data_IF_265681545619
#
_entry.id   IF_265681545619
#
_cell.length_a   1.000
_cell.length_b   1.000
_cell.length_c   1.000
_cell.angle_alpha   90.00
_cell.angle_beta   90.00
_cell.angle_gamma   90.00
#
_symmetry.space_group_name_H-M   'P 1'
#
loop_
_entity.id
_entity.type
_entity.pdbx_description
1 polymer ?
#
# COMPACT_ATOMS: atom_id res chain seq x y z
N UNK A 1 -8.84 3.98 24.50
CA UNK A 1 -7.87 5.22 23.88
C UNK A 1 -7.72 4.55 22.75
N UNK A 2 -8.14 5.30 20.94
CA UNK A 2 -7.96 4.76 20.25
C UNK A 2 -5.77 5.00 20.07
N UNK A 3 -5.21 4.00 20.38
CA UNK A 3 -3.91 3.93 19.44
C UNK A 3 -3.88 5.13 18.95
N UNK A 4 -3.30 6.20 18.88
CA UNK A 4 -2.51 7.48 17.79
C UNK A 4 -2.08 6.50 16.56
N UNK A 5 -2.50 6.16 15.57
CA UNK A 5 -1.67 5.22 14.93
C UNK A 5 -0.71 5.95 13.95
N UNK A 6 0.50 5.72 14.63
CA UNK A 6 1.40 6.42 14.21
C UNK A 6 1.64 6.67 12.52
N UNK A 7 1.22 6.17 11.49
CA UNK A 7 0.79 5.83 10.18
C UNK A 7 -0.27 6.70 9.73
N UNK A 8 0.10 6.93 8.35
CA UNK A 8 -1.04 7.61 7.55
C UNK A 8 -1.63 6.30 6.77
N UNK A 9 -2.80 6.03 6.73
CA UNK A 9 -3.23 5.00 6.01
C UNK A 9 -3.72 5.68 4.64
N UNK A 10 -3.68 5.08 3.72
CA UNK A 10 -4.63 5.19 2.15
C UNK A 10 -6.16 4.74 1.97
N UNK A 11 -7.32 5.18 1.43
CA UNK A 11 -8.09 4.98 1.38
C UNK A 11 -8.47 3.17 0.96
N UNK A 12 -7.84 2.75 0.35
CA UNK A 12 -7.67 0.99 0.30
C UNK A 12 -7.86 0.62 1.98
N UNK A 13 -6.93 1.35 2.63
CA UNK A 13 -6.71 0.39 3.91
C UNK A 13 -7.76 1.00 5.07
N UNK A 14 -8.42 1.76 5.19
CA UNK A 14 -9.73 2.18 5.25
C UNK A 14 -10.81 2.14 4.63
N UNK A 15 -10.90 1.50 3.69
CA UNK A 15 -11.91 0.95 2.95
C UNK A 15 -12.21 -0.78 3.26
N UNK A 16 -11.13 -1.12 3.46
CA UNK A 16 -10.81 -2.46 4.23
C UNK A 16 -10.87 -2.34 5.68
N UNK A 17 -10.99 -1.45 6.20
CA UNK A 17 -10.97 -1.65 7.56
C UNK A 17 -9.75 -2.39 8.35
N UNK A 18 -8.95 -2.25 7.93
CA UNK A 18 -7.52 -3.47 8.20
C UNK A 18 -7.04 -2.63 9.63
N UNK A 19 -6.80 -3.62 11.07
CA UNK A 19 -6.50 -3.02 11.96
C UNK A 19 -5.17 -4.33 12.49
N UNK A 20 -4.95 -5.11 11.52
CA UNK A 20 -3.31 -5.36 11.52
C UNK A 20 -2.41 -5.16 10.52
N UNK A 21 -1.64 -4.36 11.07
CA UNK A 21 -0.66 -4.16 9.77
C UNK A 21 0.80 -4.44 9.94
N UNK A 22 1.70 -4.88 8.77
CA UNK A 22 3.01 -5.44 8.58
C UNK A 22 3.70 -4.43 7.92
N UNK A 23 4.62 -3.70 8.27
CA UNK A 23 5.74 -2.65 8.11
C UNK A 23 6.95 -3.77 7.70
N UNK A 24 7.82 -3.40 7.01
CA UNK A 24 8.83 -4.23 6.39
C UNK A 24 9.86 -2.63 6.13
N UNK A 25 11.21 -2.52 6.17
CA UNK A 25 12.24 -1.77 6.43
C UNK A 25 12.91 -1.97 5.12
N UNK A 26 13.24 -0.30 4.58
CA UNK A 26 13.78 -0.17 3.26
C UNK A 26 14.67 0.88 2.96
N UNK A 27 15.67 0.55 2.46
CA UNK A 27 16.85 2.15 2.17
C UNK A 27 16.41 3.48 2.12
N UNK A 28 14.90 3.75 2.30
CA UNK A 28 14.27 4.59 2.38
C UNK A 28 13.35 5.15 3.86
N UNK A 29 13.87 4.23 4.60
CA UNK A 29 12.65 4.03 5.96
C UNK A 29 11.99 2.68 5.73
N UNK A 30 10.46 2.82 6.31
CA UNK A 30 9.34 1.67 6.73
C UNK A 30 8.53 2.20 5.43
N UNK A 31 7.93 0.93 5.05
CA UNK A 31 6.36 0.89 4.76
C UNK A 31 5.74 -0.23 4.79
N UNK A 32 4.08 0.04 4.31
CA UNK A 32 3.45 -0.99 5.10
C UNK A 32 3.68 -2.04 3.73
N UNK A 33 3.69 -2.78 4.18
CA UNK A 33 3.88 -4.11 3.65
C UNK A 33 2.76 -4.88 3.02
N UNK A 34 1.83 -5.01 4.24
CA UNK A 34 0.78 -6.13 4.58
C UNK A 34 -0.56 -5.32 5.15
N UNK A 35 -1.47 -4.82 5.21
CA UNK A 35 -2.39 -4.78 6.10
C UNK A 35 -3.58 -5.94 6.08
N UNK A 36 -4.10 -6.26 6.73
CA UNK A 36 -5.24 -7.08 7.25
C UNK A 36 -6.13 -6.84 8.39
N UNK A 37 -7.79 -7.37 8.37
CA UNK A 37 -8.70 -7.10 8.81
C UNK A 37 -9.24 -8.51 9.67
N UNK A 38 -8.65 -8.44 11.02
CA UNK A 38 -8.34 -9.54 11.74
C UNK A 38 -10.02 -9.88 12.34
N UNK A 39 -11.02 -9.21 11.87
CA UNK A 39 -12.66 -9.65 12.12
C UNK A 39 -12.90 -10.81 11.05
N UNK A 40 -12.75 -10.06 9.55
CA UNK A 40 -12.79 -11.42 8.74
C UNK A 40 -11.89 -12.37 8.49
N UNK A 41 -10.79 -12.22 8.51
CA UNK A 41 -10.08 -13.12 8.71
C UNK A 41 -9.30 -13.31 9.54
N UNK A 42 -8.79 -13.83 10.60
CA UNK A 42 -7.58 -13.79 11.68
C UNK A 42 -6.73 -14.72 11.31
N UNK A 43 -5.56 -14.08 11.57
CA UNK A 43 -4.48 -14.53 10.89
C UNK A 43 -3.26 -14.82 12.10
N UNK A 44 -2.63 -15.77 12.07
CA UNK A 44 -1.70 -16.58 12.86
C UNK A 44 -0.34 -16.17 12.18
N UNK A 45 1.07 -15.73 12.73
CA UNK A 45 2.35 -15.92 12.41
C UNK A 45 2.46 -16.71 11.73
N UNK A 46 2.39 -18.37 12.09
CA UNK A 46 2.32 -18.97 10.56
C UNK A 46 1.27 -19.13 9.22
N UNK A 47 0.44 -18.48 9.51
CA UNK A 47 -0.66 -18.07 7.97
C UNK A 47 0.23 -17.07 7.11
N UNK A 48 0.26 -16.01 8.09
CA UNK A 48 1.30 -14.98 6.84
C UNK A 48 2.59 -15.20 6.23
N UNK A 49 3.42 -16.21 6.96
CA UNK A 49 4.47 -16.86 6.50
C UNK A 49 4.01 -17.39 5.37
N UNK A 50 3.39 -18.49 5.22
CA UNK A 50 2.57 -19.31 4.40
C UNK A 50 1.99 -18.34 3.02
N UNK A 51 1.19 -17.59 3.14
CA UNK A 51 0.79 -16.68 2.33
C UNK A 51 2.30 -15.75 1.80
N UNK A 52 2.62 -15.25 2.24
CA UNK A 52 4.25 -14.57 1.62
C UNK A 52 4.77 -15.32 0.55
N UNK A 53 4.91 -16.46 1.08
CA UNK A 53 5.84 -17.50 0.30
C UNK A 53 4.19 -17.81 -0.65
N UNK A 54 3.28 -18.07 -0.86
CA UNK A 54 2.16 -18.63 -1.95
C UNK A 54 2.27 -17.16 -2.81
N UNK A 55 2.55 -15.58 -2.32
CA UNK A 55 2.59 -14.75 -3.36
C UNK A 55 3.62 -14.24 -3.87
N UNK A 56 4.80 -15.20 -3.45
CA UNK A 56 6.13 -15.13 -4.18
C UNK A 56 6.19 -15.13 -5.19
N UNK A 57 7.18 -14.36 -5.94
CA UNK A 57 7.44 -15.35 -7.50
C UNK A 57 8.45 -16.48 -7.60
N UNK A 58 8.38 -17.14 -7.87
CA UNK A 58 8.97 -18.92 -7.71
C UNK A 58 10.77 -18.83 -7.99
N UNK A 59 10.73 -17.69 -8.59
CA UNK A 59 12.53 -17.03 -9.78
C UNK A 59 13.21 -16.40 -8.31
N UNK A 60 12.30 -16.01 -6.98
CA UNK A 60 13.13 -15.82 -5.95
C UNK A 60 13.91 -16.83 -5.17
N UNK A 61 15.30 -17.05 -4.93
CA UNK A 61 15.15 -17.46 -3.47
C UNK A 61 14.72 -17.72 -2.18
N UNK A 62 14.37 -18.24 -1.71
CA UNK A 62 13.25 -17.72 -0.19
C UNK A 62 14.16 -17.21 0.59
N UNK A 63 13.71 -16.08 1.26
CA UNK A 63 14.08 -15.37 2.14
C UNK A 63 14.69 -15.95 2.92
N UNK A 64 15.71 -15.94 3.62
CA UNK A 64 16.71 -16.28 4.13
C UNK A 64 15.19 -15.66 6.00
N UNK A 65 15.07 -16.96 6.78
CA UNK A 65 13.73 -16.89 7.21
C UNK A 65 13.36 -15.56 7.86
N UNK A 66 11.94 -14.87 7.27
CA UNK A 66 11.39 -13.90 8.33
C UNK A 66 11.05 -13.97 9.84
N UNK A 67 10.79 -13.03 10.34
CA UNK A 67 9.92 -12.84 11.32
C UNK A 67 9.42 -12.22 12.01
N UNK A 68 8.31 -12.09 12.44
CA UNK A 68 7.49 -10.99 13.50
C UNK A 68 7.60 -10.40 14.09
N UNK A 69 7.46 -9.41 14.95
CA UNK A 69 7.28 -8.72 16.16
C UNK A 69 6.56 -7.65 16.38
N UNK A 70 5.97 -7.32 17.47
CA UNK A 70 5.52 -6.00 17.56
C UNK A 70 6.13 -5.49 17.10
N UNK A 71 5.71 -3.84 16.95
CA UNK A 71 6.43 -2.89 16.72
C UNK A 71 5.73 -1.28 17.24
N UNK A 72 6.32 -0.25 17.10
CA UNK A 72 6.31 1.16 17.26
C UNK A 72 6.55 1.73 16.09
N UNK A 73 5.33 2.43 15.46
CA UNK A 73 5.65 2.93 13.97
C UNK A 73 5.69 4.61 14.54
N UNK A 74 6.63 5.15 13.62
CA UNK A 74 6.82 6.75 14.03
C UNK A 74 7.16 7.12 12.63
N UNK A 75 6.54 8.60 12.52
CA UNK A 75 6.84 9.58 11.46
C UNK A 75 8.51 9.70 11.13
N UNK A 76 8.95 9.19 9.88
CA UNK A 76 10.29 9.36 9.90
C UNK A 76 10.89 9.82 8.45
N UNK A 77 10.74 11.14 7.80
CA UNK A 77 10.65 11.70 6.86
C UNK A 77 9.29 11.96 6.06
N UNK A 78 9.66 12.62 5.11
CA UNK A 78 8.01 13.12 4.08
C UNK A 78 7.40 11.95 3.70
N UNK A 79 6.38 11.38 4.31
CA UNK A 79 5.47 10.79 3.99
C UNK A 79 5.80 8.70 4.23
N UNK A 80 6.68 8.89 4.90
CA UNK A 80 7.66 7.70 5.40
C UNK A 80 7.64 7.70 7.02
N UNK A 81 8.39 5.91 7.15
CA UNK A 81 7.70 5.36 8.50
C UNK A 81 9.27 4.92 8.79
N UNK A 82 9.47 5.19 10.26
CA UNK A 82 10.38 4.33 11.02
C UNK A 82 9.60 3.73 11.70
N UNK A 83 9.88 2.57 12.10
CA UNK A 83 9.60 1.54 12.96
C UNK A 83 10.76 0.83 13.70
N UNK A 84 10.59 0.76 14.76
CA UNK A 84 11.19 0.07 16.75
C UNK A 84 10.89 -1.42 17.08
N UNK A 85 11.35 -2.15 17.08
CA UNK A 85 10.73 -3.32 17.67
C UNK A 85 10.22 -3.04 19.38
N UNK A 86 9.22 -3.33 19.55
CA UNK A 86 8.64 -2.84 20.83
C UNK A 86 8.32 -4.95 22.16
N UNK A 87 8.16 -5.46 20.85
CA UNK A 87 7.73 -6.44 21.59
C UNK A 87 9.01 -7.83 21.10
N UNK A 88 8.26 -9.00 21.51
CA UNK A 88 8.95 -10.36 21.27
C UNK A 88 9.14 -10.92 19.67
N UNK A 89 10.13 -11.77 19.49
CA UNK A 89 9.41 -12.15 17.97
C UNK A 89 8.80 -13.13 18.57
N UNK A 90 7.83 -12.90 17.27
CA UNK A 90 6.98 -14.41 17.14
C UNK A 90 7.50 -15.26 16.11
N UNK A 91 7.17 -16.83 16.47
CA UNK A 91 8.27 -17.49 15.78
C UNK A 91 7.54 -17.92 14.38
N UNK A 92 7.83 -18.24 13.37
CA UNK A 92 6.88 -18.26 12.48
C UNK A 92 6.26 -19.71 11.76
N UNK A 93 6.41 -20.15 12.77
CA UNK A 93 5.14 -21.60 13.06
C UNK A 93 4.35 -21.50 14.24
N UNK A 94 4.07 -20.08 14.52
CA UNK A 94 2.88 -19.94 15.55
C UNK A 94 1.45 -19.56 14.90
N UNK A 95 0.55 -20.71 15.37
CA UNK A 95 -0.47 -20.81 15.35
C UNK A 95 -1.32 -20.29 15.85
N UNK A 96 -0.85 -18.80 16.99
CA UNK A 96 -1.43 -18.08 17.73
C UNK A 96 -1.94 -16.77 16.71
N UNK A 97 -3.12 -16.89 17.09
CA UNK A 97 -3.67 -15.51 16.48
C UNK A 97 -3.44 -14.18 16.78
N UNK A 98 -2.78 -13.53 15.75
CA UNK A 98 -2.30 -12.12 16.45
C UNK A 98 -3.09 -10.76 16.59
N UNK A 99 -2.95 -10.15 17.79
CA UNK A 99 -3.73 -9.39 18.27
C UNK A 99 -3.65 -8.13 17.04
N UNK A 100 -4.87 -7.51 16.76
CA UNK A 100 -4.78 -6.15 16.18
C UNK A 100 -3.76 -5.27 16.41
N UNK A 101 -2.82 -4.47 15.36
CA UNK A 101 -1.39 -3.79 16.02
C UNK A 101 -0.50 -3.77 14.95
N UNK A 102 0.82 -3.37 14.96
CA UNK A 102 1.55 -2.92 14.48
C UNK A 102 2.73 -3.95 14.42
N UNK A 103 2.87 -4.87 13.32
CA UNK A 103 4.18 -5.72 13.65
C UNK A 103 5.08 -5.34 12.49
N UNK A 104 6.26 -5.71 12.43
CA UNK A 104 7.70 -6.06 11.76
C UNK A 104 8.35 -7.08 11.38
N UNK A 105 8.60 -7.00 9.72
CA UNK A 105 9.40 -8.19 8.68
C UNK A 105 10.34 -7.87 9.50
N UNK A 106 11.47 -8.64 10.51
CA UNK A 106 12.74 -8.95 10.67
C UNK A 106 13.08 -10.11 10.16
N UNK A 107 14.65 -9.70 9.76
CA UNK A 107 15.21 -11.03 9.11
C UNK A 107 16.34 -11.86 9.66
N UNK A 108 16.79 -11.19 11.15
CA UNK A 108 17.72 -11.68 12.21
C UNK A 108 16.99 -11.75 13.45
N UNK A 109 17.15 -12.06 14.28
CA UNK A 109 16.71 -12.06 15.77
C UNK A 109 17.54 -10.95 16.38
N UNK A 110 18.83 -10.36 15.43
CA UNK A 110 19.37 -9.31 16.28
C UNK A 110 19.33 -8.21 15.40
N UNK A 111 17.95 -8.16 14.59
CA UNK A 111 18.01 -6.76 13.76
C UNK A 111 17.52 -6.99 12.48
N UNK A 112 16.79 -5.65 12.14
CA UNK A 112 16.33 -5.48 10.36
C UNK A 112 17.43 -5.28 9.35
N UNK A 113 17.72 -6.50 8.60
CA UNK A 113 18.40 -6.38 7.78
C UNK A 113 18.20 -7.46 6.79
N UNK A 114 17.24 -6.42 5.57
CA UNK A 114 16.68 -7.28 4.68
C UNK A 114 15.80 -5.95 3.94
N UNK A 115 15.76 -6.34 2.18
CA UNK A 115 14.92 -5.42 1.76
C UNK A 115 13.77 -6.60 1.60
N UNK A 116 12.55 -6.60 1.61
CA UNK A 116 11.58 -7.18 0.96
C UNK A 116 11.71 -8.29 0.00
N UNK A 117 10.94 -9.72 0.37
CA UNK A 117 10.99 -10.27 -0.82
C UNK A 117 10.25 -9.94 -2.31
N UNK A 118 10.94 -9.77 -3.59
CA UNK A 118 9.97 -9.12 -4.64
C UNK A 118 8.83 -10.25 -4.58
N UNK A 119 7.33 -9.61 -3.95
CA UNK A 119 6.05 -9.58 -4.47
C UNK A 119 6.39 -9.85 -6.38
N UNK A 120 5.30 -10.48 -6.06
CA UNK A 120 4.56 -10.98 -7.74
C UNK A 120 4.34 -9.91 -8.50
N UNK A 121 3.48 -8.43 -7.68
CA UNK A 121 2.89 -7.31 -7.73
C UNK A 121 4.23 -6.25 -8.20
N UNK A 122 4.07 -5.66 -9.75
CA UNK A 122 3.68 -4.38 -9.80
C UNK A 122 2.72 -4.01 -10.08
N UNK A 123 1.31 -3.88 -8.94
CA UNK A 123 0.70 -3.62 -9.02
C UNK A 123 0.64 -2.01 -9.76
N UNK A 124 0.33 -1.88 -10.70
CA UNK A 124 0.52 -0.70 -11.24
C UNK A 124 -1.26 -0.21 -10.62
N UNK A 125 -1.11 1.12 -9.99
CA UNK A 125 -2.95 1.61 -9.99
C UNK A 125 -3.26 1.35 -10.98
N UNK A 126 -4.61 0.90 -10.35
CA UNK A 126 -5.60 1.83 -10.29
C UNK A 126 -7.43 0.94 -10.22
N UNK A 127 -7.09 -0.19 -10.42
CA UNK A 127 -8.90 -0.77 -10.39
C UNK A 127 -8.75 -2.03 -9.39
N UNK A 128 -9.40 -2.24 -8.93
CA UNK A 128 -9.74 -2.91 -7.18
C UNK A 128 -10.21 -4.23 -7.57
N UNK A 129 -11.09 -4.76 -8.52
CA UNK A 129 -11.53 -5.87 -8.81
C UNK A 129 -11.41 -6.20 -10.43
N UNK A 130 -11.52 -7.78 -10.49
CA UNK A 130 -11.66 -8.14 -11.83
C UNK A 130 -12.85 -7.93 -12.89
N UNK A 131 -13.73 -7.28 -12.07
CA UNK A 131 -15.38 -6.81 -12.98
C UNK A 131 -14.77 -5.34 -13.51
N UNK A 132 -14.31 -4.32 -12.32
CA UNK A 132 -13.86 -2.91 -13.07
C UNK A 132 -12.59 -3.27 -14.43
N UNK A 133 -11.81 -4.40 -14.04
CA UNK A 133 -11.05 -4.54 -15.60
C UNK A 133 -11.66 -5.00 -16.70
N UNK A 134 -12.62 -6.45 -16.40
CA UNK A 134 -13.54 -6.48 -17.52
C UNK A 134 -14.16 -5.28 -18.12
N UNK A 135 -14.78 -4.42 -17.63
CA UNK A 135 -15.10 -3.35 -18.00
C UNK A 135 -13.90 -2.67 -18.56
N UNK A 136 -12.93 -2.63 -17.93
CA UNK A 136 -12.17 -1.93 -18.76
C UNK A 136 -11.68 -2.12 -20.10
N UNK A 137 -11.18 -3.53 -20.12
CA UNK A 137 -10.83 -4.04 -21.33
C UNK A 137 -11.67 -4.45 -22.07
N UNK A 138 -13.29 -4.48 -21.85
CA UNK A 138 -13.88 -3.83 -22.60
C UNK A 138 -14.06 -2.66 -23.64
N UNK A 139 -13.77 -1.78 -23.20
CA UNK A 139 -13.50 -0.21 -23.63
C UNK A 139 -11.83 0.06 -24.33
N UNK A 140 -11.15 -0.70 -24.05
CA UNK A 140 -9.59 -0.40 -24.55
C UNK A 140 -9.17 -1.31 -25.92
N UNK A 141 -9.76 -2.01 -26.06
CA UNK A 141 -9.43 -3.08 -26.92
C UNK A 141 -10.21 -2.59 -28.47
N UNK A 142 -9.96 -2.37 -29.18
CA UNK A 142 -9.77 -1.85 -30.83
C UNK A 142 -10.41 -3.34 -31.37
N UNK A 143 -11.48 -3.67 -31.10
CA UNK A 143 -12.17 -5.02 -31.92
C UNK A 143 -11.13 -6.59 -31.71
N UNK A 144 -10.51 -6.23 -30.52
CA UNK A 144 -9.94 -7.85 -30.50
C UNK A 144 -10.55 -8.23 -29.41
N UNK A 145 -11.03 -7.82 -28.16
CA UNK A 145 -12.11 -8.44 -27.13
C UNK A 145 -12.33 -9.95 -27.81
N UNK A 146 -12.15 -11.24 -27.59
CA UNK A 146 -13.23 -12.06 -27.32
C UNK A 146 -13.65 -11.68 -25.97
N UNK A 147 -14.90 -11.91 -25.98
CA UNK A 147 -16.18 -12.08 -24.92
C UNK A 147 -15.69 -13.13 -23.74
N UNK A 148 -15.91 -12.97 -22.83
CA UNK A 148 -15.76 -13.47 -21.60
C UNK A 148 -16.79 -14.81 -21.37
N UNK A 149 -17.09 -15.49 -22.72
CA UNK A 149 -18.24 -16.05 -23.04
C UNK A 149 -18.09 -17.72 -22.73
N UNK A 150 -18.50 -18.80 -21.62
CA UNK A 150 -18.20 -20.24 -21.81
C UNK A 150 -18.88 -20.21 -23.17
N UNK A 151 -18.49 -21.15 -23.77
CA UNK A 151 -18.45 -22.18 -24.75
C UNK A 151 -19.78 -23.24 -24.26
N UNK A 152 -20.70 -23.18 -24.94
CA UNK A 152 -21.81 -24.22 -24.46
C UNK A 152 -21.60 -25.79 -23.74
N UNK A 153 -20.16 -25.49 -24.91
CA UNK A 153 -20.03 -27.73 -24.56
C UNK A 153 -19.26 -27.55 -22.98
N UNK A 154 -18.69 -26.14 -22.75
CA UNK A 154 -17.78 -25.93 -21.25
C UNK A 154 -18.63 -25.57 -20.35
N UNK A 155 -19.97 -25.44 -20.98
CA UNK A 155 -21.09 -24.86 -19.52
C UNK A 155 -21.97 -26.03 -19.29
N UNK A 156 -21.73 -26.41 -19.82
CA UNK A 156 -22.78 -28.13 -20.00
C UNK A 156 -21.85 -29.49 -19.47
N UNK A 157 -20.51 -29.18 -19.58
CA UNK A 157 -19.10 -30.07 -18.56
C UNK A 157 -19.10 -29.44 -16.94
N UNK A 158 -19.18 -27.79 -17.04
CA UNK A 158 -19.38 -27.78 -15.71
C UNK A 158 -20.31 -27.80 -15.01
N UNK A 159 -21.41 -27.31 -15.72
CA UNK A 159 -23.07 -28.21 -14.84
C UNK A 159 -23.01 -29.55 -14.58
N UNK A 160 -22.35 -30.70 -15.65
CA UNK A 160 -22.54 -32.14 -14.88
C UNK A 160 -21.52 -32.56 -14.11
N UNK A 161 -19.81 -31.81 -14.42
CA UNK A 161 -19.15 -32.03 -13.05
C UNK A 161 -19.66 -31.79 -11.87
N UNK A 162 -20.54 -30.53 -11.78
CA UNK A 162 -20.73 -29.80 -10.10
C UNK A 162 -21.68 -30.36 -10.02
N UNK A 163 -22.88 -30.98 -10.74
CA UNK A 163 -24.05 -32.17 -10.44
C UNK A 163 -25.13 -30.82 -10.47
N UNK A 164 -25.50 -29.88 -10.80
CA UNK A 164 -26.36 -28.53 -11.22
C UNK A 164 -26.30 -28.20 -9.56
N UNK A 165 -24.90 -28.06 -8.60
CA UNK A 165 -24.93 -27.15 -7.74
C UNK A 165 -24.11 -26.53 -7.06
N UNK A 166 -24.19 -25.47 -6.72
CA UNK A 166 -23.60 -24.40 -6.53
C UNK A 166 -22.13 -24.89 -5.89
N UNK A 167 -20.93 -24.79 -5.78
CA UNK A 167 -19.81 -25.52 -5.67
C UNK A 167 -19.01 -25.07 -4.20
N UNK A 168 -19.96 -23.52 -3.97
CA UNK A 168 -19.76 -22.99 -2.31
C UNK A 168 -20.45 -23.00 -1.28
N UNK A 169 -21.93 -23.24 -1.85
CA UNK A 169 -22.94 -23.96 -1.28
C UNK A 169 -23.51 -24.72 -0.97
N UNK A 170 -23.40 -26.44 -1.80
CA UNK A 170 -24.53 -27.34 -2.24
C UNK A 170 -25.33 -27.30 -2.93
N UNK A 171 -26.43 -26.14 -2.77
CA UNK A 171 -27.49 -25.73 -3.40
C UNK A 171 -27.77 -25.85 -4.65
N UNK A 172 -28.90 -26.29 -5.07
CA UNK A 172 -29.15 -26.48 -6.63
C UNK A 172 -28.53 -25.03 -7.30
N UNK A 173 -27.81 -24.50 -8.17
CA UNK A 173 -27.53 -23.98 -9.30
C UNK A 173 -27.34 -24.15 -10.61
N UNK A 174 -27.52 -23.42 -11.58
CA UNK A 174 -27.54 -23.57 -12.96
C UNK A 174 -26.53 -22.55 -13.49
N UNK A 175 -26.18 -21.58 -12.71
CA UNK A 175 -25.59 -20.42 -12.94
C UNK A 175 -23.55 -20.58 -12.89
N UNK A 176 -22.81 -20.69 -13.85
CA UNK A 176 -21.60 -20.88 -14.56
C UNK A 176 -20.83 -19.49 -14.13
N UNK A 177 -19.70 -19.53 -13.80
CA UNK A 177 -18.82 -18.30 -13.48
C UNK A 177 -17.66 -19.09 -13.57
N UNK A 178 -16.52 -18.06 -14.49
CA UNK A 178 -15.03 -18.30 -14.40
C UNK A 178 -14.56 -18.25 -12.73
N UNK A 179 -13.80 -18.73 -12.55
CA UNK A 179 -12.73 -18.99 -11.51
C UNK A 179 -11.67 -17.86 -11.53
N UNK A 180 -11.28 -17.60 -12.46
CA UNK A 180 -10.06 -16.59 -13.03
C UNK A 180 -11.27 -16.15 -14.17
N UNK A 181 -11.65 -15.02 -14.90
CA UNK A 181 -12.33 -14.32 -15.97
C UNK A 181 -11.14 -13.90 -16.92
N UNK A 182 -10.95 -14.75 -18.40
CA UNK A 182 -9.91 -14.37 -19.12
C UNK A 182 -9.49 -13.47 -19.83
N UNK A 183 -10.53 -12.24 -19.11
CA UNK A 183 -9.81 -10.82 -20.02
C UNK A 183 -9.07 -10.73 -18.55
N UNK A 184 -8.91 -10.70 -17.47
CA UNK A 184 -8.37 -10.29 -15.71
C UNK A 184 -7.57 -11.79 -16.04
N UNK A 185 -6.79 -13.01 -16.63
CA UNK A 185 -6.46 -14.12 -16.37
C UNK A 185 -4.80 -12.93 -16.06
N UNK A 186 -4.30 -12.04 -17.19
CA UNK A 186 -3.01 -11.38 -18.01
C UNK A 186 -2.79 -10.90 -16.20
N UNK A 187 -3.37 -10.52 -15.24
CA UNK A 187 -2.98 -9.76 -14.39
C UNK A 187 -2.73 -11.17 -13.00
N UNK A 188 -3.34 -12.21 -13.49
CA UNK A 188 -3.21 -13.20 -12.11
C UNK A 188 -1.69 -14.00 -12.88
N UNK A 189 -0.57 -14.06 -13.85
CA UNK A 189 0.32 -14.14 -14.06
C UNK A 189 1.16 -13.71 -14.08
N UNK A 190 2.68 -13.70 -13.28
CA UNK A 190 3.49 -12.78 -13.07
C UNK A 190 4.88 -12.57 -13.92
N UNK A 191 4.01 -12.06 -14.88
CA UNK A 191 4.54 -11.56 -16.40
C UNK A 191 5.32 -10.01 -16.85
N UNK A 192 6.15 -10.01 -17.21
CA UNK A 192 7.10 -8.71 -17.81
C UNK A 192 6.69 -9.60 -19.31
N UNK A 193 6.35 -10.55 -19.37
CA UNK A 193 6.10 -11.02 -20.64
C UNK A 193 4.91 -9.33 -21.48
N UNK A 194 5.48 -9.12 -22.45
CA UNK A 194 4.15 -7.74 -23.13
C UNK A 194 2.79 -8.51 -23.46
N UNK A 195 1.72 -7.11 -23.10
CA UNK A 195 0.58 -7.60 -23.49
C UNK A 195 0.19 -8.56 -24.58
N UNK A 196 0.76 -7.71 -25.81
CA UNK A 196 0.38 -8.29 -27.05
C UNK A 196 0.67 -9.82 -26.98
N UNK A 197 1.52 -10.61 -26.55
CA UNK A 197 2.16 -12.00 -26.71
C UNK A 197 1.20 -12.69 -25.91
N UNK A 198 0.45 -12.16 -24.89
CA UNK A 198 -0.47 -13.25 -23.96
C UNK A 198 -1.33 -13.92 -24.57
N UNK A 199 -1.05 -15.51 -23.66
CA UNK A 199 -2.04 -16.20 -24.94
C UNK A 199 -3.23 -16.67 -23.85
N UNK A 200 -4.40 -16.46 -23.93
CA UNK A 200 -5.38 -16.74 -23.53
C UNK A 200 -6.31 -17.84 -23.03
N UNK A 201 -5.64 -19.12 -23.88
CA UNK A 201 -6.43 -20.18 -23.96
C UNK A 201 -6.05 -21.05 -23.15
N UNK A 202 -5.40 -21.33 -22.04
CA UNK A 202 -4.94 -21.83 -21.23
C UNK A 202 -6.14 -21.78 -19.96
N UNK A 203 -6.47 -20.10 -20.04
CA UNK A 203 -8.01 -19.70 -19.18
C UNK A 203 -9.31 -19.94 -19.88
N UNK A 204 -9.19 -20.49 -20.57
CA UNK A 204 -10.55 -20.78 -21.75
C UNK A 204 -11.11 -22.08 -22.04
N UNK A 205 -10.75 -22.85 -20.56
CA UNK A 205 -11.53 -24.38 -20.11
C UNK A 205 -12.13 -24.33 -19.21
N UNK A 206 -12.91 -25.71 -19.39
CA UNK A 206 -14.02 -25.96 -18.08
C UNK A 206 -13.38 -25.77 -16.83
N UNK A 207 -12.22 -26.13 -16.55
CA UNK A 207 -11.58 -26.27 -15.23
C UNK A 207 -11.81 -25.05 -14.44
N UNK A 208 -11.13 -23.75 -15.65
CA UNK A 208 -11.69 -22.55 -15.10
C UNK A 208 -13.25 -22.23 -14.77
N UNK A 209 -13.87 -22.76 -14.29
CA UNK A 209 -15.17 -22.42 -14.56
C UNK A 209 -16.00 -23.24 -13.25
N UNK A 210 -16.66 -22.60 -12.31
CA UNK A 210 -17.68 -23.35 -11.55
C UNK A 210 -18.46 -22.67 -11.36
N UNK A 211 -20.09 -24.06 -10.94
CA UNK A 211 -21.39 -23.53 -10.63
C UNK A 211 -20.85 -22.69 -9.60
N UNK A 212 -21.85 -21.68 -9.46
CA UNK A 212 -21.53 -20.72 -8.26
C UNK A 212 -22.90 -19.49 -8.54
N UNK A 213 -23.72 -19.47 -6.98
CA UNK A 213 -24.98 -18.31 -6.93
C UNK A 213 -24.73 -16.92 -7.36
N UNK A 214 -26.03 -16.60 -8.26
CA UNK A 214 -25.67 -15.06 -8.34
C UNK A 214 -25.05 -13.79 -7.17
N UNK A 215 -26.06 -14.63 -6.05
CA UNK A 215 -25.16 -13.28 -4.73
C UNK A 215 -23.72 -14.02 -4.40
N UNK A 216 -23.30 -14.81 -4.84
CA UNK A 216 -21.75 -15.27 -4.65
C UNK A 216 -21.00 -14.51 -5.62
N UNK A 217 -21.69 -14.94 -6.92
CA UNK A 217 -20.86 -14.37 -7.89
C UNK A 217 -19.79 -12.78 -7.99
N UNK A 218 -20.63 -11.42 -7.44
CA UNK A 218 -20.03 -10.36 -7.52
C UNK A 218 -19.45 -10.47 -6.50
N UNK A 219 -19.29 -10.78 -5.16
CA UNK A 219 -18.50 -11.16 -4.07
C UNK A 219 -17.14 -11.65 -4.86
N UNK A 220 -17.08 -12.86 -5.21
CA UNK A 220 -16.34 -13.55 -5.91
C UNK A 220 -15.21 -13.06 -6.88
N UNK A 221 -15.79 -12.10 -7.75
CA UNK A 221 -15.13 -11.70 -8.72
C UNK A 221 -14.50 -10.39 -8.37
N UNK A 222 -14.87 -9.61 -7.24
CA UNK A 222 -14.67 -8.50 -6.75
C UNK A 222 -14.11 -8.89 -5.38
N UNK A 223 -13.26 -10.06 -5.51
CA UNK A 223 -12.09 -10.32 -4.54
C UNK A 223 -12.41 -10.38 -3.20
N UNK A 224 -13.81 -10.37 -2.75
CA UNK A 224 -14.43 -9.79 -1.30
C UNK A 224 -14.30 -11.65 -0.39
N UNK A 225 -13.81 -12.85 -1.16
CA UNK A 225 -13.42 -13.94 -0.67
C UNK A 225 -12.80 -14.79 -1.55
N UNK A 226 -12.38 -15.86 -1.12
CA UNK A 226 -11.21 -16.28 -1.98
C UNK A 226 -11.50 -17.99 -1.29
N UNK A 227 -10.98 -18.81 -2.22
CA UNK A 227 -10.57 -20.89 -1.76
C UNK A 227 -8.89 -20.53 -1.39
N UNK A 228 -8.59 -21.08 0.03
CA UNK A 228 -7.31 -21.03 0.18
C UNK A 228 -7.27 -22.84 0.09
N UNK A 229 -6.93 -23.40 -1.10
CA UNK A 229 -6.45 -25.01 -1.39
C UNK A 229 -5.77 -25.61 -0.49
N UNK A 230 -4.84 -24.88 -0.03
CA UNK A 230 -3.51 -25.52 0.54
C UNK A 230 -3.88 -25.26 2.13
N UNK A 231 -5.09 -24.86 2.72
CA UNK A 231 -5.35 -24.68 3.64
C UNK A 231 -6.92 -24.99 4.03
N UNK A 232 -6.58 -26.70 3.53
CA UNK A 232 -8.07 -27.49 3.75
C UNK A 232 -9.50 -27.25 3.00
N UNK A 233 -8.97 -26.14 1.71
CA UNK A 233 -10.01 -25.55 1.05
C UNK A 233 -10.44 -24.79 1.92
N UNK A 234 -10.06 -24.02 2.62
CA UNK A 234 -10.57 -23.10 3.43
C UNK A 234 -11.23 -21.59 2.98
N UNK A 235 -12.38 -21.00 3.24
CA UNK A 235 -12.86 -20.10 2.56
C UNK A 235 -12.32 -18.33 3.14
N UNK A 236 -11.44 -17.79 2.31
CA UNK A 236 -11.30 -16.83 3.34
C UNK A 236 -11.74 -15.58 2.67
N UNK A 237 -13.22 -14.79 3.68
CA UNK A 237 -13.08 -14.09 3.60
C UNK A 237 -12.60 -12.51 4.29
N UNK A 238 -12.72 -11.47 3.12
CA UNK A 238 -11.27 -10.29 3.21
C UNK A 238 -12.24 -9.38 3.24
N UNK A 239 -13.68 -8.96 2.93
CA UNK A 239 -14.37 -8.04 2.80
C UNK A 239 -15.85 -8.62 3.77
N UNK A 240 -16.48 -7.61 3.85
CA UNK A 240 -17.76 -7.65 4.65
C UNK A 240 -18.62 -7.89 2.93
N UNK A 241 -19.77 -8.83 3.44
CA UNK A 241 -20.60 -9.05 1.96
C UNK A 241 -21.75 -9.31 2.43
N UNK A 242 -22.44 -8.55 3.38
CA UNK A 242 -23.66 -8.71 4.10
C UNK A 242 -24.23 -9.54 4.33
N UNK A 243 -25.53 -10.03 3.79
CA UNK A 243 -26.22 -11.58 4.13
C UNK A 243 -25.53 -12.57 2.93
N UNK A 244 -25.16 -12.05 1.58
CA UNK A 244 -24.01 -13.15 1.08
C UNK A 244 -23.15 -14.01 2.03
N UNK A 245 -22.87 -13.28 2.51
CA UNK A 245 -21.53 -13.84 3.56
C UNK A 245 -22.10 -15.50 4.49
N UNK A 246 -23.62 -15.12 4.85
CA UNK A 246 -24.14 -16.12 5.46
C UNK A 246 -24.28 -17.44 4.75
N UNK A 247 -24.19 -17.66 3.45
CA UNK A 247 -24.53 -18.48 2.44
C UNK A 247 -23.24 -18.97 2.57
N UNK A 248 -21.84 -18.67 2.71
CA UNK A 248 -20.24 -19.59 2.97
C UNK A 248 -20.18 -20.14 4.05
N UNK A 249 -19.89 -21.45 3.65
CA UNK A 249 -19.22 -22.30 4.48
C UNK A 249 -17.51 -22.21 5.06
N UNK A 250 -17.09 -22.81 6.51
CA UNK A 250 -15.79 -22.16 6.39
C UNK A 250 -15.13 -22.60 5.64
N UNK A 251 -15.85 -23.71 4.89
CA UNK A 251 -14.61 -24.75 4.01
C UNK A 251 -15.44 -24.99 2.85
N UNK A 252 -14.87 -25.24 1.90
CA UNK A 252 -15.09 -25.64 0.90
C UNK A 252 -15.85 -27.02 0.63
N UNK A 253 -17.48 -27.43 0.68
CA UNK A 253 -17.68 -28.62 0.70
C UNK A 253 -16.79 -30.09 -0.05
N UNK A 254 -16.67 -31.12 0.49
CA UNK A 254 -15.79 -32.30 0.20
C UNK A 254 -16.25 -32.68 -0.76
N UNK A 255 -17.64 -32.72 -1.34
CA UNK A 255 -17.88 -32.92 -2.42
C UNK A 255 -17.24 -31.95 -3.81
N UNK A 256 -16.62 -30.96 -3.47
CA UNK A 256 -16.30 -29.62 -4.22
C UNK A 256 -14.60 -30.30 -4.26
N UNK A 257 -14.10 -30.53 -3.44
CA UNK A 257 -12.48 -30.85 -3.52
C UNK A 257 -11.78 -32.02 -4.26
N UNK A 258 -12.32 -32.39 -5.70
CA UNK A 258 -11.75 -33.54 -6.06
C UNK A 258 -11.29 -33.17 -6.93
N UNK A 259 -11.42 -31.83 -7.51
CA UNK A 259 -10.52 -31.87 -9.08
C UNK A 259 -9.54 -30.65 -9.38
N UNK A 260 -8.01 -31.47 -9.17
CA UNK A 260 -6.77 -30.74 -8.92
C UNK A 260 -6.59 -29.61 -10.19
N UNK A 261 -7.74 -30.08 -11.36
CA UNK A 261 -7.77 -29.02 -12.35
C UNK A 261 -8.22 -27.78 -11.86
N UNK A 262 -9.26 -27.90 -11.16
CA UNK A 262 -9.83 -26.48 -10.77
C UNK A 262 -8.98 -26.07 -9.82
N UNK A 263 -8.39 -26.88 -9.11
CA UNK A 263 -7.42 -26.78 -8.01
C UNK A 263 -6.07 -25.26 -8.24
N UNK A 264 -5.83 -25.52 -9.46
CA UNK A 264 -4.73 -24.69 -10.69
C UNK A 264 -5.39 -23.16 -10.18
N UNK A 265 -6.87 -23.15 -11.00
CA UNK A 265 -7.63 -21.79 -11.11
C UNK A 265 -8.06 -21.40 -9.61
N UNK A 266 -8.05 -22.14 -8.50
CA UNK A 266 -8.79 -21.77 -7.38
C UNK A 266 -7.11 -20.64 -6.55
N UNK A 267 -5.88 -21.51 -7.06
CA UNK A 267 -4.81 -20.58 -6.12
C UNK A 267 -4.30 -19.88 -6.86
N UNK A 268 -4.38 -20.33 -8.19
CA UNK A 268 -4.75 -18.44 -9.07
C UNK A 268 -5.25 -17.31 -8.35
N UNK A 269 -6.61 -17.87 -8.36
CA UNK A 269 -7.59 -16.19 -7.62
C UNK A 269 -7.01 -16.40 -6.73
N UNK A 270 -6.87 -17.12 -5.51
CA UNK A 270 -6.67 -16.51 -4.29
C UNK A 270 -5.37 -15.85 -4.19
N UNK A 271 -4.34 -16.32 -4.95
CA UNK A 271 -3.05 -15.70 -4.96
C UNK A 271 -3.51 -14.02 -5.25
N UNK A 272 -3.94 -14.01 -6.60
CA UNK A 272 -4.49 -12.53 -6.84
C UNK A 272 -5.07 -11.80 -6.15
N UNK A 273 -6.42 -12.96 -5.26
CA UNK A 273 -6.94 -12.00 -4.58
C UNK A 273 -6.27 -11.24 -3.01
N UNK A 274 -5.49 -12.05 -2.49
CA UNK A 274 -4.50 -11.84 -1.36
C UNK A 274 -3.82 -11.08 -1.92
N UNK A 275 -3.29 -10.93 -3.00
CA UNK A 275 -1.91 -10.39 -3.68
C UNK A 275 -2.81 -8.23 -3.10
N UNK A 276 -4.07 -8.53 -4.37
CA UNK A 276 -4.83 -6.99 -3.98
C UNK A 276 -4.91 -6.76 -2.51
N UNK A 277 -5.74 -7.95 -1.95
CA UNK A 277 -6.31 -7.37 -0.55
C UNK A 277 -5.97 -7.36 0.58
N UNK A 278 -4.43 -7.75 0.18
CA UNK A 278 -3.42 -7.61 1.39
C UNK A 278 -2.59 -6.37 1.85
N UNK A 279 -1.94 -6.32 -0.07
CA UNK A 279 -0.80 -5.86 -0.23
C UNK A 279 -0.92 -4.34 -0.16
N UNK A 280 0.19 -3.86 0.38
CA UNK A 280 0.49 -1.96 0.38
C UNK A 280 -0.51 -1.13 1.44
N UNK A 281 -1.39 -0.10 0.95
CA UNK A 281 -2.39 0.34 1.45
C UNK A 281 -1.68 1.69 2.68
N UNK A 282 -0.55 2.08 2.66
CA UNK A 282 0.16 3.40 3.09
C UNK A 282 -0.26 4.37 1.97
N UNK A 283 0.66 5.79 2.70
CA UNK A 283 0.18 6.96 2.17
C UNK A 283 0.67 7.33 0.67
N UNK A 284 1.97 6.56 0.37
CA UNK A 284 2.24 6.28 -0.61
C UNK A 284 1.67 5.79 -2.08
N UNK A 285 0.46 4.90 -1.76
CA UNK A 285 -0.66 5.20 -2.81
C UNK A 285 -1.28 5.81 -3.84
N UNK A 286 -0.99 7.05 -2.50
CA UNK A 286 -1.51 8.69 -2.92
C UNK A 286 -0.65 9.10 -3.54
N UNK A 287 0.56 8.98 -2.76
CA UNK A 287 1.54 10.57 -2.90
C UNK A 287 2.69 9.33 -3.22
N UNK A 288 2.92 8.96 -4.24
CA UNK A 288 4.37 8.28 -4.98
C UNK A 288 5.46 9.11 -5.03
N UNK A 289 6.40 8.56 -4.24
CA UNK A 289 7.93 9.11 -4.49
C UNK A 289 7.97 10.05 -5.62
N UNK A 290 7.82 9.83 -7.14
CA UNK A 290 7.61 10.67 -8.10
C UNK A 290 6.61 12.07 -8.08
N UNK A 291 5.55 11.94 -7.28
CA UNK A 291 4.88 12.96 -6.92
C UNK A 291 4.98 13.98 -5.46
N UNK A 292 5.56 13.20 -4.58
CA UNK A 292 6.83 13.71 -3.37
C UNK A 292 7.48 14.78 -4.04
N UNK A 293 8.58 13.79 -4.71
CA UNK A 293 9.78 14.90 -5.62
C UNK A 293 9.18 16.04 -6.52
N UNK A 294 8.13 15.90 -7.29
CA UNK A 294 7.69 17.02 -7.78
C UNK A 294 6.89 18.23 -6.99
N UNK A 295 6.25 17.59 -5.84
CA UNK A 295 6.18 18.67 -4.84
C UNK A 295 6.89 19.43 -4.19
N UNK A 296 8.25 18.76 -3.72
CA UNK A 296 9.47 19.12 -3.06
C UNK A 296 10.23 20.17 -4.18
N UNK A 297 9.92 20.06 -5.42
CA UNK A 297 11.05 20.47 -6.71
C UNK A 297 10.04 21.70 -7.09
N UNK A 298 8.65 22.06 -6.77
CA UNK A 298 8.00 23.08 -7.20
C UNK A 298 7.66 23.88 -6.17
N UNK A 299 7.83 23.51 -4.80
CA UNK A 299 8.17 23.90 -3.41
C UNK A 299 9.77 25.06 -3.05
N UNK A 300 10.38 24.38 -4.34
CA UNK A 300 11.64 25.02 -3.85
C UNK A 300 12.57 24.06 -2.85
N UNK A 301 12.62 23.04 -2.32
CA UNK A 301 12.92 22.07 -1.22
C UNK A 301 13.85 21.11 -1.67
N UNK A 302 15.00 21.19 -1.90
CA UNK A 302 16.41 20.10 -2.51
C UNK A 302 16.09 18.90 -2.00
N UNK A 303 16.29 18.10 -2.31
CA UNK A 303 15.67 16.97 -1.76
C UNK A 303 17.06 16.61 -0.99
N UNK A 304 18.48 16.76 -1.38
CA UNK A 304 19.71 16.62 -1.02
C UNK A 304 20.05 18.03 -0.02
N UNK A 305 19.90 17.72 1.04
CA UNK A 305 20.05 18.46 2.45
C UNK A 305 21.25 19.66 1.96
N UNK A 306 21.13 20.17 0.89
CA UNK A 306 22.59 21.22 0.23
C UNK A 306 22.74 22.21 1.40
N UNK A 307 23.48 22.41 2.03
CA UNK A 307 24.01 23.83 2.93
C UNK A 307 23.46 25.49 2.74
N UNK A 308 22.95 25.23 1.85
CA UNK A 308 22.64 26.63 1.01
C UNK A 308 21.04 26.97 1.39
N UNK A 309 20.93 27.84 2.52
CA UNK A 309 19.64 28.52 2.61
C UNK A 309 19.56 28.50 0.94
N UNK A 310 18.09 27.82 0.30
CA UNK A 310 17.47 27.65 -0.99
C UNK A 310 16.82 28.87 -1.17
N UNK A 311 17.32 29.98 -1.67
CA UNK A 311 16.94 31.52 -2.19
C UNK A 311 15.89 31.24 -2.53
N UNK A 312 15.45 30.15 -2.94
CA UNK A 312 14.48 29.71 -4.27
C UNK A 312 13.08 29.15 -3.67
N UNK A 313 13.04 28.72 -2.03
CA UNK A 313 12.05 28.36 -1.53
C UNK A 313 10.85 29.09 -1.44
N UNK A 314 9.48 28.52 -2.41
CA UNK A 314 8.40 29.43 -2.19
C UNK A 314 7.84 29.77 -0.70
N UNK A 315 7.06 31.31 -1.11
CA UNK A 315 6.53 31.53 0.38
C UNK A 315 5.69 31.25 1.02
N UNK A 316 5.83 30.96 2.41
CA UNK A 316 4.96 30.08 3.38
C UNK A 316 3.60 30.63 3.31
N UNK A 317 3.04 31.84 2.36
CA UNK A 317 1.72 31.62 2.07
C UNK A 317 1.36 31.06 1.14
N UNK A 318 2.06 30.46 0.19
CA UNK A 318 1.78 29.67 -1.16
C UNK A 318 0.61 28.40 -0.35
N UNK A 319 -0.21 28.41 -1.68
CA UNK A 319 -1.46 27.41 -1.36
C UNK A 319 -0.82 26.14 -1.21
N UNK A 320 0.37 25.78 -1.91
CA UNK A 320 0.80 24.40 -2.34
C UNK A 320 1.55 23.83 -1.05
N UNK A 321 1.87 24.62 0.08
CA UNK A 321 2.04 24.80 1.45
C UNK A 321 0.68 24.06 2.17
N UNK A 322 -0.48 24.07 2.18
CA UNK A 322 -1.10 24.35 2.58
C UNK A 322 -2.36 22.75 2.44
N UNK A 323 -1.47 21.97 1.01
CA UNK A 323 -1.91 20.41 0.66
C UNK A 323 -1.68 20.20 1.78
N UNK A 324 -1.90 18.45 1.62
CA UNK A 324 -1.46 17.36 2.90
C UNK A 324 0.16 16.91 2.54
N UNK A 325 0.35 17.03 1.57
CA UNK A 325 1.83 16.45 1.12
C UNK A 325 2.66 18.02 1.45
N UNK A 326 2.13 18.90 1.16
CA UNK A 326 3.09 20.56 0.92
C UNK A 326 3.35 20.61 3.03
N UNK A 327 2.02 20.18 3.64
CA UNK A 327 2.52 20.13 5.07
C UNK A 327 3.35 19.03 5.50
N UNK A 328 3.38 18.20 4.91
CA UNK A 328 4.39 17.17 5.33
C UNK A 328 5.66 17.21 5.24
N UNK A 329 5.74 18.20 3.56
CA UNK A 329 7.55 18.72 3.36
C UNK A 329 7.46 20.00 4.40
N UNK A 330 6.94 20.77 4.60
CA UNK A 330 6.97 22.15 5.68
C UNK A 330 7.60 21.18 6.95
N UNK A 331 6.82 20.24 7.27
CA UNK A 331 7.30 19.38 8.82
C UNK A 331 8.74 19.24 8.89
N UNK A 332 8.90 18.20 7.68
CA UNK A 332 10.03 17.70 7.32
C UNK A 332 11.33 18.93 7.51
N UNK A 333 11.03 19.91 6.91
CA UNK A 333 11.67 21.28 6.58
C UNK A 333 12.40 21.68 8.08
N UNK A 334 11.35 22.32 8.80
CA UNK A 334 11.58 22.89 9.85
C UNK A 334 12.20 21.79 11.12
N UNK A 335 11.33 20.43 11.00
CA UNK A 335 12.17 19.37 11.45
C UNK A 335 14.16 19.70 11.78
N UNK A 336 14.06 19.15 10.38
CA UNK A 336 15.46 19.75 9.53
C UNK A 336 16.27 20.61 10.16
N UNK A 337 15.59 21.81 10.33
CA UNK A 337 16.58 22.66 10.69
C UNK A 337 16.24 23.15 12.33
N UNK A 338 15.60 22.61 12.72
CA UNK A 338 15.89 22.74 14.37
C UNK A 338 16.90 21.46 14.98
N UNK A 339 16.75 20.24 14.42
CA UNK A 339 18.27 19.70 14.26
C UNK A 339 18.75 20.11 13.97
N UNK A 340 19.85 20.41 12.96
CA UNK A 340 20.59 21.35 12.40
C UNK A 340 20.72 22.32 13.43
N UNK A 341 20.16 23.47 13.85
CA UNK A 341 20.40 24.22 15.11
C UNK A 341 21.19 23.56 16.73
N UNK A 342 20.30 22.60 16.70
CA UNK A 342 21.03 22.04 18.04
C UNK A 342 22.02 21.42 17.89
N UNK A 343 22.60 20.77 16.71
CA UNK A 343 24.07 19.99 16.27
C UNK A 343 24.83 21.43 16.26
N UNK A 344 24.85 22.79 15.81
CA UNK A 344 25.81 23.60 16.01
C UNK A 344 25.74 24.12 17.22
N UNK A 345 25.08 24.20 18.04
CA UNK A 345 24.87 24.49 19.52
C UNK A 345 25.86 23.43 20.15
N UNK A 346 25.84 22.25 20.12
CA UNK A 346 26.64 21.27 20.89
C UNK A 346 28.03 21.61 20.22
N UNK A 347 28.11 21.32 19.01
CA UNK A 347 29.54 21.69 18.26
C UNK A 347 30.70 22.59 19.04
N UNK A 348 29.12 24.09 19.11
CA UNK A 348 30.11 25.41 20.25
C UNK A 348 30.52 25.50 21.13
N UNK A 349 29.45 24.33 22.07
CA UNK A 349 29.70 24.52 23.59
C UNK A 349 31.50 23.36 23.62
N UNK A 350 31.32 22.67 22.56
CA UNK A 350 32.60 21.46 22.73
C UNK A 350 34.03 22.55 22.42
N UNK A 351 33.86 23.25 21.16
CA UNK A 351 35.36 24.05 21.12
C UNK A 351 35.31 24.92 21.99
N UNK A 352 34.19 25.34 22.89
CA UNK A 352 35.03 26.85 23.93
C UNK A 352 35.36 25.35 24.96
N UNK A 353 35.11 24.18 25.36
CA UNK A 353 35.68 23.44 26.53
C UNK A 353 36.55 22.77 26.51
N UNK A 354 37.45 22.49 24.78
CA UNK A 354 38.41 22.08 24.11
C UNK A 354 39.41 23.00 24.06
N UNK A 355 38.88 24.43 24.22
CA UNK A 355 39.95 25.63 24.22
C UNK A 355 41.25 25.43 25.44
N UNK A 356 42.56 25.28 25.35
CA UNK A 356 43.45 25.04 26.49
C UNK A 356 43.45 26.30 27.36
N UNK A 357 43.31 26.37 28.30
CA UNK A 357 43.16 27.23 29.62
C UNK A 357 44.56 28.24 28.97
N UNK A 358 44.17 29.62 28.54
CA UNK A 358 44.76 30.19 28.56
C UNK A 358 45.58 30.91 29.72
N UNK A 359 47.14 30.18 29.59
CA UNK A 359 48.46 30.53 30.40
C UNK A 359 48.69 31.84 29.49
N UNK A 360 48.14 32.88 29.89
CA UNK A 360 49.01 33.94 29.69
C UNK A 360 49.38 35.09 30.70
N UNK A 361 50.19 34.06 31.67
CA UNK A 361 50.85 35.10 32.34
C UNK A 361 52.54 35.01 32.25
N UNK A 362 52.66 35.61 30.74
CA UNK A 362 54.07 36.56 30.71
C UNK A 362 54.21 37.64 29.57
N UNK A 363 53.85 38.80 29.96
CA UNK A 363 53.91 40.11 29.41
C UNK A 363 55.86 40.15 28.90
N UNK A 364 56.14 40.49 27.57
CA UNK A 364 57.48 41.05 27.56
C UNK A 364 56.90 42.37 26.74
N UNK A 365 57.39 43.46 27.09
CA UNK A 365 57.66 44.68 27.17
C UNK A 365 57.59 45.17 25.46
N UNK A 366 56.74 46.11 25.05
CA UNK A 366 57.26 47.23 23.91
C UNK A 366 58.65 46.83 22.90
N UNK A 367 57.98 47.25 21.65
CA UNK A 367 58.57 48.36 20.92
C UNK A 367 57.62 48.78 19.82
N UNK A 368 57.34 49.95 19.80
CA UNK A 368 56.61 51.16 19.04
C UNK A 368 57.71 51.31 17.59
N UNK A 369 57.33 51.34 16.66
CA UNK A 369 57.44 51.83 15.47
C UNK A 369 56.47 52.70 14.73
N UNK A 370 56.44 54.04 14.28
CA UNK A 370 55.84 54.56 13.56
C UNK A 370 56.23 54.73 12.25
N UNK A 371 54.79 55.39 11.57
CA UNK A 371 55.20 56.24 10.12
C UNK A 371 54.70 55.00 9.23
N UNK A 372 53.88 55.16 8.07
CA UNK A 372 53.04 56.28 7.50
C UNK A 372 52.45 56.35 6.59
N UNK A 373 50.87 56.97 5.86
CA UNK A 373 49.78 56.04 5.21
C UNK A 373 49.94 55.63 3.61
N UNK A 374 49.24 55.39 3.20
CA UNK A 374 48.74 55.49 2.00
C UNK A 374 47.01 54.85 1.92
N UNK A 375 46.70 55.79 1.29
CA UNK A 375 45.20 55.94 0.93
C UNK A 375 44.85 54.92 0.12
N UNK A 376 43.68 54.16 0.23
CA UNK A 376 42.78 53.68 0.00
C UNK A 376 41.58 53.34 -0.03
N UNK A 377 40.52 54.32 -0.83
CA UNK A 377 38.76 54.45 -0.82
C UNK A 377 38.08 52.94 -0.82
N UNK A 378 37.58 52.72 0.68
CA UNK A 378 36.39 51.54 0.50
C UNK A 378 35.24 52.00 0.72
N UNK A 379 34.51 51.93 0.23
CA UNK A 379 33.08 52.47 0.16
C UNK A 379 32.19 51.46 1.18
N UNK A 380 32.05 52.01 2.55
CA UNK A 380 31.36 50.86 3.37
C UNK A 380 29.47 51.03 2.92
N UNK A 381 29.31 49.96 3.20
CA UNK A 381 28.04 49.80 2.95
C UNK A 381 28.16 48.90 4.45
N UNK A 382 27.50 49.37 4.95
CA UNK A 382 26.30 48.86 6.69
C UNK A 382 25.12 48.89 6.00
N UNK A 383 24.90 47.38 5.92
CA UNK A 383 23.72 46.82 5.96
C UNK A 383 23.37 46.51 7.28
N UNK A 384 22.55 46.82 7.81
CA UNK A 384 22.34 46.40 9.54
C UNK A 384 20.48 45.45 8.89
N UNK A 385 21.55 44.11 9.40
CA UNK A 385 20.55 42.37 9.28
C UNK A 385 19.51 42.94 10.36
N UNK A 386 18.28 42.95 10.30
CA UNK A 386 17.23 42.91 11.45
C UNK A 386 17.13 41.54 12.12
N UNK A 387 17.44 41.76 13.46
CA UNK A 387 17.22 40.90 14.28
C UNK A 387 15.93 40.08 14.16
N UNK A 388 15.19 39.36 13.94
CA UNK A 388 13.64 38.74 13.86
C UNK A 388 13.48 38.12 14.73
N UNK A 389 13.04 38.58 16.35
CA UNK A 389 12.31 37.73 16.89
C UNK A 389 11.23 36.65 16.73
N UNK A 390 11.19 35.72 16.58
CA UNK A 390 9.93 34.64 16.93
C UNK A 390 9.75 34.35 17.59
N UNK A 391 8.22 34.67 18.60
CA UNK A 391 7.48 33.97 19.74
C UNK A 391 7.20 32.37 18.86
N UNK A 392 8.11 31.49 19.46
CA UNK A 392 7.33 30.32 19.40
C UNK A 392 6.49 29.88 20.34
N UNK A 393 5.68 30.74 21.33
CA UNK A 393 5.11 30.13 22.53
C UNK A 393 3.37 30.15 22.00
N UNK A 394 3.22 30.52 20.65
CA UNK A 394 1.78 30.47 19.89
C UNK A 394 1.64 29.53 18.88
N UNK A 395 2.49 28.83 18.47
CA UNK A 395 2.61 27.30 17.96
C UNK A 395 2.34 26.53 18.57
N UNK A 396 1.89 25.97 19.54
CA UNK A 396 1.72 24.75 19.86
C UNK A 396 -0.20 23.89 18.91
N UNK A 397 0.58 23.50 18.07
CA UNK A 397 -0.93 22.89 17.20
C UNK A 397 -1.33 21.88 17.98
N UNK A 398 -2.39 22.26 18.49
CA UNK A 398 -3.79 21.26 18.81
C UNK A 398 -4.14 20.58 17.63
N UNK A 399 -3.66 19.20 17.51
CA UNK A 399 -3.78 18.49 16.34
C UNK A 399 -5.48 18.40 16.14
N UNK A 400 -5.84 18.94 15.22
CA UNK A 400 -7.14 18.27 14.35
C UNK A 400 -6.76 16.85 14.34
N UNK A 401 -7.59 16.14 15.15
CA UNK A 401 -8.43 15.03 14.41
C UNK A 401 -8.86 14.76 13.44
N UNK A 402 -8.19 14.48 12.17
CA UNK A 402 -9.47 15.02 11.30
C UNK A 402 -10.37 13.42 11.26
N UNK A 403 -11.42 13.85 12.05
CA UNK A 403 -12.21 12.93 11.19
C UNK A 403 -12.62 13.10 9.55
N UNK A 404 -12.74 12.20 8.89
CA UNK A 404 -13.24 11.95 7.83
C UNK A 404 -14.65 11.44 7.92
N UNK A 405 -15.32 12.86 8.20
CA UNK A 405 -16.76 12.68 8.00
C UNK A 405 -17.07 12.62 6.70
N UNK A 406 -17.87 11.06 6.30
CA UNK A 406 -18.34 10.61 5.39
C UNK A 406 -17.70 10.92 4.21
N UNK A 407 -17.88 9.44 3.87
CA UNK A 407 -17.98 8.72 2.75
C UNK A 407 -19.62 9.14 2.09
N UNK A 408 -19.06 9.64 0.79
CA UNK A 408 -20.84 9.85 -0.09
C UNK A 408 -21.09 8.47 -0.56
N UNK A 409 -22.05 7.98 0.75
CA UNK A 409 -22.92 7.43 0.32
C UNK A 409 -24.02 7.17 -1.24
N UNK A 410 -22.99 6.22 -1.93
CA UNK A 410 -24.50 6.26 -3.57
C UNK A 410 -25.54 5.28 -3.01
N UNK A 411 -26.43 5.75 -2.45
CA UNK A 411 -27.89 4.83 -2.46
C UNK A 411 -28.32 4.37 -3.70
N UNK A 412 -28.12 2.91 -3.66
CA UNK A 412 -28.54 2.21 -4.63
C UNK A 412 -30.04 1.83 -4.28
N UNK A 413 -30.82 2.16 -3.24
CA UNK A 413 -31.74 1.90 -3.05
C UNK A 413 -32.90 2.72 -3.65
N UNK A 414 -32.76 2.98 -4.43
CA UNK A 414 -33.93 4.19 -5.72
C UNK A 414 -34.27 3.33 -6.98
N UNK A 415 -33.49 2.44 -7.52
CA UNK A 415 -33.77 1.97 -9.27
C UNK A 415 -35.17 0.94 -8.65
N UNK A 416 -36.17 1.86 -8.98
CA UNK A 416 -37.52 0.86 -9.28
C UNK A 416 -37.19 0.27 -10.79
N UNK A 417 -37.16 -0.88 -10.87
CA UNK A 417 -37.35 -1.15 -12.68
C UNK A 417 -38.04 -0.90 -12.91
N UNK A 418 -38.26 0.31 -14.09
CA UNK A 418 -38.95 0.39 -15.41
C UNK A 418 -39.77 -0.52 -16.23
N UNK A 419 -40.07 -0.53 -16.95
CA UNK A 419 -40.81 -1.41 -17.90
C UNK A 419 -39.73 -2.18 -19.21
N UNK A 420 -39.65 -3.02 -19.34
CA UNK A 420 -38.59 -3.49 -20.12
C UNK A 420 -39.51 -3.03 -21.65
N UNK A 421 -38.74 -2.38 -22.51
CA UNK A 421 -39.67 -2.49 -23.62
C UNK A 421 -39.49 -3.66 -24.32
N UNK A 422 -40.37 -4.28 -24.72
CA UNK A 422 -40.46 -5.24 -25.98
C UNK A 422 -40.21 -5.27 -27.33
N UNK A 423 -39.46 -6.37 -27.48
CA UNK A 423 -38.27 -6.63 -29.06
C UNK A 423 -39.40 -6.69 -30.38
N UNK A 424 -39.13 -5.23 -30.74
CA UNK A 424 -39.67 -5.49 -32.30
C UNK A 424 -39.04 -4.76 -33.63
N UNK A 425 -37.68 -4.29 -33.13
CA UNK A 425 -37.01 -3.18 -34.06
C UNK A 425 -35.44 -3.80 -34.76
N UNK A 426 -36.26 -5.41 -35.34
CA UNK A 426 -34.58 -5.86 -35.95
C UNK A 426 -35.43 -7.00 -36.71
N UNK A 427 -35.61 -6.26 -38.00
CA UNK A 427 -36.27 -6.95 -39.18
C UNK A 427 -36.60 -5.68 -40.29
N UNK A 428 -35.27 -5.33 -40.57
CA UNK A 428 -35.22 -4.37 -41.87
C UNK A 428 -34.01 -4.00 -42.20
N UNK A 429 -33.40 -4.16 -42.41
CA UNK A 429 -31.88 -3.59 -43.93
C UNK A 429 -31.28 -5.55 -43.71
N UNK A 430 -31.56 -6.31 -44.48
CA UNK A 430 -31.28 -7.32 -45.63
C UNK A 430 -32.38 -7.34 -46.91
N UNK A 431 -32.30 -6.43 -47.69
CA UNK A 431 -32.96 -6.21 -49.26
C UNK A 431 -31.68 -6.19 -49.72
#
# INVERSE_FOLDING_TARGET
MPQDVGHVLSIKSADLQRDTFIFVRTSQGAKLFMGVNQKFTPVSSATIHRWVDFMRVQTSAPPEGFFLCPVTVCTSGIMSYGVDPCGAVIEPDSTEILAPGNYGWCYNREGIVGGPPRMTMYVRERRYTLEARMTAACEESDGLFIPDVLSPAAKSEVLTRDGHRCRFTGAECDNVAWIIPPGAAFDTQNFFTEPHRWDKSPFLVAANAITMQSQLRFHFHNNHFAVDVDDDYRILVLRAMGDAQELLPTHLPSCAQQDASVDHFFRLHCRHTLNLMLLGGDIKEVYPNSVIMAAMEELGVAYHGSDNENPDMAPLDDERWHTEIGQAILTQVLKNRIDRSLDESERADEQEESSPPSDSDDSPEEEVWEESPASVESSSNTATNPTIHFDWSTYAPEYPVVKITNPVSFGWDQMTPGPVPTSSFFNEFMS
#
